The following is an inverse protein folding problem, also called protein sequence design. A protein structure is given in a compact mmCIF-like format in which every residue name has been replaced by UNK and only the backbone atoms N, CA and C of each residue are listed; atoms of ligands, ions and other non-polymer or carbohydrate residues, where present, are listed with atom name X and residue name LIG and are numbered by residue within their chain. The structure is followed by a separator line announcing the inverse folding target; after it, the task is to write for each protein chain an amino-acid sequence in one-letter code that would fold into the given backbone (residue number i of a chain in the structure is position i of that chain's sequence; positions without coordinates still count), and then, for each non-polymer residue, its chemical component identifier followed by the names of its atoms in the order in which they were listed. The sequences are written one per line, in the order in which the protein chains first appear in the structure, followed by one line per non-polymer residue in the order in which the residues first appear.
data_IF_881688246245
#
_entry.id   IF_881688246245
#
_cell.length_a   1.000
_cell.length_b   1.000
_cell.length_c   1.000
_cell.angle_alpha   90.00
_cell.angle_beta   90.00
_cell.angle_gamma   90.00
#
_symmetry.space_group_name_H-M   'P 1'
#
loop_
_entity.id
_entity.type
_entity.pdbx_description
1 polymer ?
#
# COMPACT_ATOMS: atom_id res chain seq x y z
N UNK A 1 9.81 -45.27 -5.99
CA UNK A 1 10.70 -44.35 -6.86
C UNK A 1 11.23 -43.77 -5.73
N UNK A 2 12.23 -42.57 -6.24
CA UNK A 2 13.13 -41.63 -5.57
C UNK A 2 11.89 -40.47 -5.26
N UNK A 3 11.38 -40.16 -6.18
CA UNK A 3 9.78 -39.33 -6.07
C UNK A 3 9.05 -39.48 -4.93
N UNK A 4 8.52 -40.67 -4.36
CA UNK A 4 7.79 -41.27 -3.62
C UNK A 4 8.80 -40.51 -2.28
N UNK A 5 10.00 -41.34 -2.33
CA UNK A 5 10.31 -41.13 -0.90
C UNK A 5 10.81 -39.54 -0.87
N UNK A 6 10.88 -38.45 -1.68
CA UNK A 6 11.06 -37.56 -2.14
C UNK A 6 9.68 -36.68 -0.77
N UNK A 7 8.47 -37.14 -1.77
CA UNK A 7 6.82 -36.79 -1.48
C UNK A 7 6.81 -37.10 -0.26
N UNK A 8 7.04 -38.04 0.40
CA UNK A 8 7.04 -38.83 1.86
C UNK A 8 7.81 -38.05 2.85
N UNK A 9 9.31 -37.56 2.41
CA UNK A 9 9.91 -36.97 3.26
C UNK A 9 9.38 -35.57 3.24
N UNK A 10 8.85 -34.61 2.54
CA UNK A 10 8.08 -33.38 2.07
C UNK A 10 6.91 -33.71 3.38
N UNK A 11 5.81 -34.38 3.12
CA UNK A 11 5.09 -34.70 3.86
C UNK A 11 5.42 -34.85 5.63
N UNK A 12 6.14 -35.53 5.80
CA UNK A 12 6.55 -35.91 6.96
C UNK A 12 7.43 -34.41 7.79
N UNK A 13 7.92 -34.05 7.01
CA UNK A 13 8.58 -32.19 7.76
C UNK A 13 7.08 -31.72 7.76
N UNK A 14 6.20 -32.08 6.77
CA UNK A 14 5.13 -30.34 7.05
C UNK A 14 3.86 -31.59 8.09
N UNK A 15 4.06 -32.48 8.53
CA UNK A 15 3.57 -33.35 9.33
C UNK A 15 4.39 -32.98 10.85
N UNK A 16 5.32 -32.71 10.47
CA UNK A 16 6.18 -32.19 11.90
C UNK A 16 6.17 -30.90 12.66
N UNK A 17 5.33 -29.81 11.69
CA UNK A 17 5.10 -28.80 11.87
C UNK A 17 3.50 -28.30 11.96
N UNK A 18 2.77 -29.16 12.60
CA UNK A 18 1.60 -29.20 13.15
C UNK A 18 0.38 -28.31 12.17
N UNK A 19 0.93 -28.30 10.56
CA UNK A 19 -0.21 -27.89 9.49
C UNK A 19 -1.13 -29.12 8.52
N UNK A 20 -1.99 -28.82 8.83
CA UNK A 20 -2.95 -29.59 8.73
C UNK A 20 -2.49 -30.52 7.00
N UNK A 21 -3.08 -31.97 6.75
CA UNK A 21 -3.24 -32.05 5.11
C UNK A 21 -3.43 -31.02 4.23
N UNK A 22 -4.90 -30.61 4.38
CA UNK A 22 -5.32 -29.85 3.58
C UNK A 22 -4.97 -28.49 3.38
N UNK A 23 -4.64 -27.68 4.38
CA UNK A 23 -3.67 -26.57 4.14
C UNK A 23 -2.19 -26.85 3.86
N UNK A 24 -1.49 -28.09 3.72
CA UNK A 24 -0.86 -28.27 2.98
C UNK A 24 -1.02 -28.43 1.38
N UNK A 25 -2.21 -29.28 1.25
CA UNK A 25 -2.68 -29.44 -0.41
C UNK A 25 -2.93 -28.29 -1.31
N UNK A 26 -3.40 -27.34 -0.09
CA UNK A 26 -3.82 -25.78 -0.43
C UNK A 26 -2.58 -24.60 -1.30
N UNK A 27 -1.75 -24.97 -0.12
CA UNK A 27 -0.19 -24.31 -0.29
C UNK A 27 0.37 -24.63 -1.68
N UNK A 28 0.18 -26.29 -1.83
CA UNK A 28 1.11 -26.66 -3.02
C UNK A 28 -0.05 -26.46 -4.18
N UNK A 29 -1.06 -26.01 -4.20
CA UNK A 29 -2.01 -26.07 -5.52
C UNK A 29 -1.68 -24.59 -5.43
N UNK A 30 -1.33 -23.50 -4.89
CA UNK A 30 -1.45 -22.23 -4.55
C UNK A 30 -0.33 -22.20 -5.84
N UNK A 31 0.87 -22.87 -4.94
CA UNK A 31 2.13 -22.51 -5.82
C UNK A 31 2.70 -22.99 -7.19
N UNK A 32 1.53 -24.23 -7.10
CA UNK A 32 1.32 -24.75 -8.81
C UNK A 32 0.94 -23.51 -10.13
N UNK A 33 0.04 -23.38 -9.31
CA UNK A 33 -0.53 -21.98 -9.95
C UNK A 33 0.41 -21.18 -10.17
N UNK A 34 1.02 -20.36 -9.49
CA UNK A 34 1.75 -19.12 -9.15
C UNK A 34 2.96 -19.48 -10.76
N UNK A 35 3.44 -20.87 -10.28
CA UNK A 35 4.42 -21.12 -11.34
C UNK A 35 3.78 -20.82 -12.52
N UNK A 36 2.85 -21.67 -12.82
CA UNK A 36 2.38 -21.83 -14.31
C UNK A 36 1.44 -20.25 -14.86
N UNK A 37 0.94 -19.81 -13.79
CA UNK A 37 0.94 -18.02 -14.23
C UNK A 37 2.16 -17.47 -15.10
N UNK A 38 3.62 -17.06 -13.81
CA UNK A 38 4.66 -16.83 -14.18
C UNK A 38 5.60 -17.85 -15.52
N UNK A 39 5.04 -18.87 -15.60
CA UNK A 39 5.42 -19.15 -16.80
C UNK A 39 4.60 -18.77 -18.16
N UNK A 40 3.04 -18.77 -18.34
CA UNK A 40 2.48 -18.51 -19.10
C UNK A 40 2.91 -17.05 -19.36
N UNK A 41 2.83 -16.15 -18.45
CA UNK A 41 2.73 -14.57 -18.76
C UNK A 41 3.90 -14.09 -18.54
N UNK A 42 4.49 -13.96 -17.09
CA UNK A 42 5.67 -13.46 -16.83
C UNK A 42 6.90 -13.81 -17.56
N UNK A 43 6.96 -14.70 -17.74
CA UNK A 43 8.20 -15.27 -18.63
C UNK A 43 8.48 -15.66 -19.95
N UNK A 44 6.89 -15.23 -20.62
CA UNK A 44 6.76 -16.06 -22.23
C UNK A 44 6.92 -14.39 -22.72
N UNK A 45 7.99 -14.13 -23.55
CA UNK A 45 8.27 -13.25 -24.35
C UNK A 45 7.22 -12.86 -25.41
N UNK A 46 6.64 -14.06 -25.72
CA UNK A 46 5.42 -13.86 -26.98
C UNK A 46 4.48 -13.39 -26.35
N UNK A 47 4.27 -13.71 -25.12
CA UNK A 47 2.91 -12.61 -24.39
C UNK A 47 2.95 -11.05 -24.27
N UNK A 48 2.35 -10.08 -25.17
CA UNK A 48 2.29 -8.78 -24.82
C UNK A 48 0.82 -8.41 -24.69
N UNK A 49 0.17 -8.63 -23.64
CA UNK A 49 -1.41 -7.78 -23.25
C UNK A 49 -1.58 -6.48 -23.94
N UNK A 50 -0.18 -5.70 -24.16
CA UNK A 50 -0.24 -3.85 -24.36
C UNK A 50 -0.50 -4.11 -25.53
N UNK A 51 0.61 -5.06 -26.38
CA UNK A 51 0.42 -4.91 -27.95
C UNK A 51 -1.27 -5.88 -28.54
N UNK A 52 -1.69 -6.39 -27.83
CA UNK A 52 -2.55 -7.19 -28.66
C UNK A 52 -3.92 -7.21 -27.94
N UNK A 53 -4.33 -6.89 -26.38
CA UNK A 53 -5.38 -6.37 -26.09
C UNK A 53 -5.37 -4.87 -25.83
N UNK A 54 -4.35 -4.33 -25.01
CA UNK A 54 -4.47 -2.45 -25.07
C UNK A 54 -4.51 -1.85 -25.97
N UNK A 55 -3.68 -2.32 -26.58
CA UNK A 55 -3.07 -1.35 -28.10
C UNK A 55 -2.73 -0.39 -27.89
N UNK A 56 -1.96 -0.05 -26.91
CA UNK A 56 -1.13 1.39 -26.64
C UNK A 56 0.33 0.87 -26.54
N UNK A 57 0.97 2.29 -26.49
CA UNK A 57 2.38 2.74 -26.25
C UNK A 57 2.69 2.77 -24.55
N UNK A 58 3.53 2.48 -23.93
CA UNK A 58 3.49 2.48 -22.89
C UNK A 58 4.35 4.09 -22.65
N UNK A 59 5.14 4.44 -23.35
CA UNK A 59 6.17 5.53 -23.87
C UNK A 59 5.32 6.65 -24.20
N UNK A 60 3.95 6.46 -24.32
CA UNK A 60 3.43 7.58 -25.11
C UNK A 60 2.08 7.98 -23.62
N UNK A 61 1.90 9.09 -23.21
CA UNK A 61 1.60 9.53 -21.79
C UNK A 61 0.40 10.23 -22.84
N UNK A 62 -0.56 10.25 -24.16
CA UNK A 62 -0.87 11.14 -24.50
C UNK A 62 -2.46 10.43 -24.70
N UNK A 63 -2.09 9.23 -24.22
CA UNK A 63 -3.95 8.33 -23.81
C UNK A 63 -5.20 9.62 -23.71
N UNK A 64 -6.18 9.64 -24.40
CA UNK A 64 -6.85 9.93 -23.93
C UNK A 64 -7.79 9.62 -23.08
N UNK A 65 -7.94 8.74 -22.76
CA UNK A 65 -9.47 7.77 -22.20
C UNK A 65 -8.60 6.92 -21.47
N UNK A 66 -8.66 6.94 -20.40
CA UNK A 66 -7.58 6.23 -19.36
C UNK A 66 -9.24 5.50 -18.20
N UNK A 67 -8.83 4.16 -17.67
CA UNK A 67 -9.66 3.11 -16.94
C UNK A 67 -11.04 3.02 -17.57
N UNK A 68 -11.54 1.95 -16.94
CA UNK A 68 -12.80 1.18 -17.14
C UNK A 68 -13.88 0.85 -16.07
N UNK A 69 -15.17 0.76 -16.23
CA UNK A 69 -15.80 0.15 -15.44
C UNK A 69 -15.56 -1.01 -14.93
N UNK A 70 -14.85 -2.03 -15.69
CA UNK A 70 -14.53 -3.82 -14.66
C UNK A 70 -13.55 -3.39 -13.51
N UNK A 71 -13.82 -3.04 -12.51
CA UNK A 71 -13.22 -2.82 -11.43
C UNK A 71 -12.59 -4.18 -10.98
N UNK A 72 -13.16 -5.27 -11.30
CA UNK A 72 -12.58 -6.53 -10.90
C UNK A 72 -11.43 -7.62 -11.57
N UNK A 73 -12.00 -6.72 -13.38
CA UNK A 73 -10.86 -7.41 -14.18
C UNK A 73 -11.38 -8.56 -14.65
N UNK A 74 -10.17 -9.85 -14.81
CA UNK A 74 -11.23 -11.22 -15.42
C UNK A 74 -11.68 -11.78 -14.61
N UNK A 75 -11.05 -11.73 -13.26
CA UNK A 75 -11.45 -12.79 -12.08
C UNK A 75 -11.35 -11.82 -10.69
N UNK A 76 -12.02 -12.51 -9.96
CA UNK A 76 -12.54 -11.90 -8.52
C UNK A 76 -10.96 -11.82 -7.60
N UNK A 77 -10.32 -13.17 -7.91
CA UNK A 77 -8.93 -12.95 -7.10
C UNK A 77 -7.97 -11.69 -7.64
N UNK A 78 -7.93 -11.45 -8.70
CA UNK A 78 -7.31 -9.89 -9.72
C UNK A 78 -7.73 -8.60 -8.87
N UNK A 79 -8.35 -8.65 -8.22
CA UNK A 79 -8.79 -7.83 -7.57
C UNK A 79 -9.04 -7.59 -6.15
N UNK A 80 -8.36 -8.74 -5.47
CA UNK A 80 -8.16 -9.08 -3.74
C UNK A 80 -7.93 -8.21 -2.96
N UNK A 81 -6.57 -7.64 -3.47
CA UNK A 81 -6.14 -6.99 -2.92
C UNK A 81 -6.10 -5.20 -2.52
N UNK A 82 -6.88 -4.53 -4.07
CA UNK A 82 -7.70 -3.49 -4.16
C UNK A 82 -8.80 -3.29 -3.40
N UNK A 83 -9.69 -4.58 -3.10
CA UNK A 83 -10.78 -4.84 -2.24
C UNK A 83 -10.15 -4.67 -0.81
N UNK A 84 -9.23 -5.17 -0.27
CA UNK A 84 -8.99 -5.24 0.84
C UNK A 84 -8.41 -3.78 1.14
N UNK A 85 -7.67 -2.78 0.24
CA UNK A 85 -7.54 -1.59 0.75
C UNK A 85 -8.55 -0.83 1.13
N UNK A 86 -9.56 -1.15 0.09
CA UNK A 86 -10.60 -0.18 0.07
C UNK A 86 -11.97 -0.78 1.24
N UNK A 87 -11.79 -2.04 1.70
CA UNK A 87 -12.30 -2.43 3.24
C UNK A 87 -12.00 -1.71 3.89
N UNK A 88 -10.21 -1.92 4.33
CA UNK A 88 -9.74 -0.49 5.40
C UNK A 88 -10.25 0.13 5.53
N UNK A 89 -10.57 1.51 4.59
CA UNK A 89 -10.99 2.84 4.24
C UNK A 89 -12.35 3.14 4.77
N UNK A 90 -13.54 1.97 3.88
CA UNK A 90 -14.72 2.52 3.45
C UNK A 90 -15.49 0.79 4.05
N UNK A 91 -15.16 -0.27 4.52
CA UNK A 91 -16.23 -1.00 5.29
C UNK A 91 -17.22 -0.25 5.57
N UNK A 92 -18.43 -1.09 5.35
CA UNK A 92 -19.99 -0.17 5.98
C UNK A 92 -19.65 -0.68 7.51
N UNK A 93 -19.95 0.40 8.08
CA UNK A 93 -20.10 0.56 9.77
C UNK A 93 -20.99 -0.09 10.07
N UNK A 94 -21.22 -0.72 11.67
CA UNK A 94 -22.05 -0.76 12.17
C UNK A 94 -23.30 -1.86 11.79
N UNK A 95 -22.90 -3.05 10.65
CA UNK A 95 -23.81 -3.54 10.18
C UNK A 95 -23.55 -5.02 10.68
N UNK A 96 -23.09 -5.46 11.81
CA UNK A 96 -22.71 -6.40 12.26
C UNK A 96 -22.16 -6.92 11.85
N UNK A 97 -21.41 -7.20 10.52
CA UNK A 97 -20.89 -8.10 9.43
C UNK A 97 -19.41 -7.80 9.21
N UNK A 98 -18.77 -8.63 9.50
CA UNK A 98 -16.74 -8.27 9.23
C UNK A 98 -16.28 -7.16 9.63
N UNK A 99 -15.86 -5.97 9.04
CA UNK A 99 -15.29 -5.19 9.60
C UNK A 99 -15.91 -3.76 9.66
N UNK A 100 -15.68 -2.55 10.94
CA UNK A 100 -15.91 -1.14 10.29
C UNK A 100 -14.50 -0.54 9.73
N UNK A 101 -14.66 -0.15 8.41
CA UNK A 101 -13.95 0.97 7.41
C UNK A 101 -13.35 2.02 8.71
N UNK A 102 -12.25 2.48 8.59
CA UNK A 102 -11.77 3.24 9.67
C UNK A 102 -12.62 4.82 8.95
N UNK A 103 -13.43 5.50 7.75
CA UNK A 103 -13.72 6.55 7.52
C UNK A 103 -15.08 6.26 7.21
N UNK A 104 -16.19 6.86 7.62
CA UNK A 104 -17.35 6.82 7.66
C UNK A 104 -18.26 7.86 6.67
N UNK A 105 -19.27 7.42 5.58
CA UNK A 105 -19.98 8.26 4.66
C UNK A 105 -19.05 9.09 3.41
N UNK A 106 -17.80 7.86 3.43
CA UNK A 106 -16.99 7.92 1.92
C UNK A 106 -17.67 7.42 0.54
N UNK A 107 -16.80 7.73 -0.16
CA UNK A 107 -17.22 7.25 -1.36
C UNK A 107 -15.83 6.96 -2.11
N UNK A 108 -16.01 5.25 -2.39
CA UNK A 108 -14.65 4.98 -3.15
C UNK A 108 -14.86 5.00 -4.47
N UNK A 109 -13.39 5.49 -5.12
CA UNK A 109 -13.04 5.87 -6.70
C UNK A 109 -12.15 4.43 -7.17
N UNK A 110 -12.43 3.44 -7.67
CA UNK A 110 -11.36 2.27 -7.80
C UNK A 110 -11.15 2.39 -9.07
N UNK A 111 -9.71 2.84 -9.45
CA UNK A 111 -8.85 3.22 -10.54
C UNK A 111 -7.74 1.71 -10.77
N UNK A 112 -8.11 0.92 -11.97
CA UNK A 112 -7.46 -0.23 -11.81
C UNK A 112 -5.75 0.49 -12.87
N UNK A 113 -5.27 0.09 -11.94
CA UNK A 113 -3.81 0.84 -12.25
C UNK A 113 -2.15 0.05 -12.77
N UNK A 114 -2.54 -1.15 -11.56
CA UNK A 114 -1.06 -2.14 -11.75
C UNK A 114 -1.77 -3.21 -12.23
N UNK A 115 -1.19 -4.25 -12.94
CA UNK A 115 -1.21 -5.01 -13.71
C UNK A 115 -0.32 -6.17 -13.15
N UNK A 116 -0.41 -7.67 -13.58
CA UNK A 116 0.04 -8.60 -12.47
C UNK A 116 1.83 -8.15 -12.96
N UNK A 117 2.29 -7.87 -12.06
CA UNK A 117 3.65 -7.21 -12.10
C UNK A 117 4.12 -6.12 -11.86
N UNK A 118 4.98 -5.00 -12.05
CA UNK A 118 5.01 -3.34 -11.81
C UNK A 118 4.47 -2.82 -12.94
N UNK A 119 4.40 -1.48 -12.14
CA UNK A 119 3.16 -0.53 -12.42
C UNK A 119 3.84 0.37 -13.69
N UNK A 120 3.42 0.48 -14.64
CA UNK A 120 3.58 1.59 -15.72
C UNK A 120 3.58 3.28 -15.49
N UNK A 121 4.71 3.74 -15.69
CA UNK A 121 4.91 5.42 -14.84
C UNK A 121 3.71 5.98 -15.81
N UNK A 122 3.12 5.77 -17.13
CA UNK A 122 2.12 6.03 -17.69
C UNK A 122 1.26 5.92 -16.97
N UNK A 123 0.64 4.78 -16.52
CA UNK A 123 -0.46 3.99 -16.35
C UNK A 123 -1.17 4.78 -14.94
N UNK A 124 0.14 5.07 -14.37
CA UNK A 124 0.00 5.75 -12.90
C UNK A 124 -0.21 7.33 -12.86
N UNK A 125 0.33 8.30 -13.86
CA UNK A 125 0.42 9.27 -14.72
C UNK A 125 -0.89 9.46 -14.96
N UNK A 126 -1.78 8.88 -15.45
CA UNK A 126 -2.94 8.70 -16.32
C UNK A 126 -4.15 8.77 -14.72
N UNK A 127 -3.94 7.18 -14.37
CA UNK A 127 -5.28 7.09 -13.10
C UNK A 127 -4.65 8.48 -11.82
N UNK A 128 -3.76 8.73 -11.66
CA UNK A 128 -3.61 9.80 -10.83
C UNK A 128 -4.27 11.39 -11.49
N UNK A 129 -4.13 11.57 -12.48
CA UNK A 129 -5.32 12.54 -13.42
C UNK A 129 -6.41 12.17 -13.17
N UNK A 130 -7.16 10.90 -14.07
CA UNK A 130 -8.02 10.67 -13.82
C UNK A 130 -8.77 10.74 -12.36
N UNK A 131 -8.36 10.29 -11.80
CA UNK A 131 -8.98 10.35 -10.44
C UNK A 131 -8.88 11.74 -9.35
N UNK A 132 -7.93 12.55 -9.91
CA UNK A 132 -8.16 13.85 -9.59
C UNK A 132 -9.03 14.75 -10.21
N UNK A 133 -9.35 14.56 -11.40
CA UNK A 133 -10.05 14.89 -12.45
C UNK A 133 -11.23 14.64 -12.52
N UNK A 134 -12.38 13.76 -11.58
CA UNK A 134 -13.40 13.23 -10.99
C UNK A 134 -13.56 13.50 -9.81
N UNK A 135 -12.78 14.32 -9.31
CA UNK A 135 -12.89 14.82 -7.46
C UNK A 135 -12.37 14.23 -6.72
N UNK A 136 -11.67 13.15 -6.69
CA UNK A 136 -10.92 12.80 -5.58
C UNK A 136 -10.13 13.84 -4.34
N UNK A 137 -10.22 13.15 -3.20
CA UNK A 137 -10.03 14.69 -2.23
C UNK A 137 -8.80 13.81 -1.72
N UNK A 138 -8.74 12.73 -1.84
CA UNK A 138 -7.77 11.62 -1.04
C UNK A 138 -7.61 10.30 -2.12
N UNK A 139 -6.04 9.87 -2.45
CA UNK A 139 -5.83 9.30 -2.98
C UNK A 139 -4.80 8.42 -2.40
N UNK A 140 -5.26 6.90 -2.65
CA UNK A 140 -4.48 6.09 -1.70
C UNK A 140 -3.26 5.07 -3.05
N UNK A 141 -2.16 5.11 -2.71
CA UNK A 141 -1.37 4.07 -4.01
C UNK A 141 -0.62 3.15 -2.86
N UNK A 142 -1.22 2.03 -2.75
CA UNK A 142 -0.71 0.65 -2.17
C UNK A 142 0.43 -0.07 -3.57
N UNK A 143 1.14 0.62 -3.85
CA UNK A 143 1.51 0.31 -4.74
C UNK A 143 3.06 0.79 -4.99
N UNK A 144 4.17 0.22 -5.45
CA UNK A 144 5.34 0.98 -5.46
C UNK A 144 6.56 -0.33 -6.20
N UNK A 145 7.41 0.82 -6.98
CA UNK A 145 8.74 0.05 -7.73
C UNK A 145 9.83 0.51 -7.70
N UNK A 146 11.35 0.02 -7.81
CA UNK A 146 12.46 0.04 -8.04
C UNK A 146 13.23 1.11 -9.14
N UNK A 147 12.51 1.09 -10.05
CA UNK A 147 12.73 1.59 -11.51
C UNK A 147 11.54 2.22 -12.28
N UNK A 148 11.48 4.08 -12.40
CA UNK A 148 10.52 4.77 -12.99
C UNK A 148 10.98 5.14 -14.30
N UNK A 149 11.18 4.76 -15.23
CA UNK A 149 11.92 5.00 -16.72
C UNK A 149 11.64 6.61 -16.84
N UNK A 150 9.99 6.93 -16.73
CA UNK A 150 9.18 8.10 -16.98
C UNK A 150 8.55 8.86 -15.63
N UNK A 151 9.78 9.01 -14.54
CA UNK A 151 9.13 9.51 -13.35
C UNK A 151 8.69 10.55 -13.30
N UNK A 152 8.89 11.46 -14.24
CA UNK A 152 9.02 12.86 -14.56
C UNK A 152 7.30 13.09 -14.85
N UNK A 153 6.79 11.93 -15.24
CA UNK A 153 5.22 12.22 -15.48
C UNK A 153 4.47 11.86 -14.12
N UNK A 154 4.89 11.13 -13.59
CA UNK A 154 3.94 10.34 -12.30
C UNK A 154 4.79 11.74 -11.29
N UNK A 155 6.00 12.64 -11.04
CA UNK A 155 6.04 13.86 -10.36
C UNK A 155 4.89 14.90 -11.19
N UNK A 156 4.61 15.03 -12.62
CA UNK A 156 3.65 16.27 -13.04
C UNK A 156 2.66 15.59 -12.06
N UNK A 157 2.08 14.63 -12.06
CA UNK A 157 0.73 13.75 -11.74
C UNK A 157 0.36 14.26 -10.09
N UNK A 158 1.60 14.23 -9.77
CA UNK A 158 1.95 14.09 -8.22
C UNK A 158 1.53 16.05 -8.00
N UNK A 159 2.74 16.77 -9.01
CA UNK A 159 2.53 18.36 -8.53
C UNK A 159 0.95 18.71 -9.40
N UNK A 160 0.28 18.30 -10.30
CA UNK A 160 -1.07 18.43 -10.67
C UNK A 160 -2.56 18.15 -9.17
N UNK A 161 -2.32 17.00 -8.63
CA UNK A 161 -2.70 16.75 -6.88
C UNK A 161 -2.75 17.91 -6.37
N UNK A 162 -1.33 18.19 -6.23
CA UNK A 162 -0.74 19.34 -5.06
C UNK A 162 -2.07 21.29 -5.46
N UNK A 163 -1.90 21.06 -7.13
CA UNK A 163 -2.32 22.53 -7.51
C UNK A 163 -3.79 22.01 -7.31
N UNK A 164 -4.42 20.75 -7.10
CA UNK A 164 -5.97 20.88 -7.57
C UNK A 164 -6.41 20.38 -5.96
N UNK A 165 -5.54 20.30 -4.94
CA UNK A 165 -5.93 20.24 -3.51
C UNK A 165 -6.10 18.67 -3.08
N UNK A 166 -5.75 17.88 -3.63
CA UNK A 166 -5.53 16.71 -3.65
C UNK A 166 -4.11 16.09 -2.90
N UNK A 167 -4.92 14.73 -1.67
CA UNK A 167 -3.53 14.18 -0.72
C UNK A 167 -3.77 12.84 -1.25
N UNK A 168 -2.37 12.69 -1.52
CA UNK A 168 -1.79 11.43 -1.99
C UNK A 168 -1.32 11.18 -0.97
N UNK A 169 -1.68 9.57 -0.62
CA UNK A 169 -1.41 8.49 0.44
C UNK A 169 -1.21 7.19 -0.09
N UNK A 170 0.45 7.47 0.45
CA UNK A 170 1.56 6.84 -0.37
C UNK A 170 2.11 5.14 0.36
N UNK A 171 2.05 3.98 0.09
CA UNK A 171 2.80 2.63 0.86
C UNK A 171 4.57 2.68 0.75
N UNK A 172 4.94 3.11 1.65
CA UNK A 172 6.25 3.28 2.04
C UNK A 172 7.30 1.62 0.97
N UNK A 173 6.21 0.95 0.76
CA UNK A 173 7.06 -0.80 0.03
C UNK A 173 7.72 -1.87 1.45
N UNK A 174 8.13 -2.31 1.06
CA UNK A 174 7.96 -3.73 1.58
C UNK A 174 9.38 -4.94 1.57
N UNK A 175 9.83 -3.87 1.22
CA UNK A 175 11.54 -4.23 1.31
C UNK A 175 12.71 -4.58 2.35
N UNK A 176 12.78 -3.88 3.35
CA UNK A 176 13.24 -3.38 4.26
C UNK A 176 14.31 -2.51 4.08
N UNK A 177 13.76 -1.59 3.58
CA UNK A 177 14.51 -0.47 2.60
C UNK A 177 14.82 0.95 3.77
N UNK A 178 16.14 1.53 3.54
CA UNK A 178 15.88 2.99 3.71
C UNK A 178 15.82 3.74 3.03
N UNK A 179 14.76 4.10 2.36
CA UNK A 179 14.08 4.95 1.20
C UNK A 179 15.00 6.60 1.18
N UNK A 180 15.70 6.83 1.98
CA UNK A 180 16.10 7.90 2.00
C UNK A 180 17.64 7.71 1.50
N UNK A 181 17.97 6.39 1.27
CA UNK A 181 19.28 5.92 0.56
C UNK A 181 18.94 5.05 -0.80
N UNK A 182 18.07 3.94 -0.64
CA UNK A 182 17.65 3.37 -1.81
C UNK A 182 16.14 3.58 -2.38
N UNK A 183 16.11 4.74 -3.26
CA UNK A 183 14.87 5.37 -3.77
C UNK A 183 14.06 4.07 -4.09
N UNK A 184 12.59 4.66 -3.69
CA UNK A 184 11.37 3.68 -4.41
C UNK A 184 9.99 5.01 -4.74
N UNK A 185 9.62 4.53 -5.99
CA UNK A 185 8.89 5.32 -6.64
C UNK A 185 7.54 4.41 -6.76
N UNK A 186 6.05 5.25 -6.56
CA UNK A 186 6.36 7.17 -6.76
C UNK A 186 7.30 7.63 -5.44
N UNK A 187 7.82 8.38 -5.54
CA UNK A 187 7.99 9.07 -4.26
C UNK A 187 7.79 10.72 -4.50
N UNK A 188 8.24 11.84 -4.01
CA UNK A 188 8.43 13.18 -4.16
C UNK A 188 9.71 14.35 -3.78
N UNK A 189 10.30 12.96 -3.74
CA UNK A 189 11.99 13.70 -3.38
C UNK A 189 12.51 13.73 -4.97
N UNK A 190 13.11 14.98 -5.11
CA UNK A 190 14.25 14.87 -6.20
C UNK A 190 15.65 15.89 -5.70
N UNK A 191 16.71 15.19 -5.36
CA UNK A 191 17.67 15.70 -4.27
C UNK A 191 18.08 15.93 -2.76
N UNK A 192 17.09 14.98 -2.66
CA UNK A 192 16.44 14.84 -1.17
C UNK A 192 15.84 16.08 -0.72
N UNK A 193 14.77 16.80 -1.34
CA UNK A 193 14.02 17.69 -1.24
C UNK A 193 12.85 17.19 -1.97
N UNK A 194 11.65 17.13 -0.83
CA UNK A 194 10.12 17.04 -1.23
C UNK A 194 10.47 18.33 -2.45
N UNK A 195 9.46 18.09 -3.30
CA UNK A 195 8.62 18.45 -4.26
C UNK A 195 7.38 19.23 -4.41
N UNK A 196 6.39 18.27 -3.69
CA UNK A 196 4.96 18.69 -2.91
C UNK A 196 4.70 18.67 -1.67
N UNK A 197 4.01 19.18 -0.86
CA UNK A 197 3.66 19.24 0.86
C UNK A 197 2.08 18.48 0.66
N UNK A 198 1.77 17.55 -0.26
CA UNK A 198 0.08 17.29 -0.44
C UNK A 198 0.72 15.44 -0.78
N UNK A 199 1.93 14.63 -0.09
CA UNK A 199 2.13 13.48 -1.03
C UNK A 199 2.36 12.81 0.72
N UNK A 200 1.97 11.97 1.51
CA UNK A 200 2.16 11.32 2.62
C UNK A 200 2.43 9.51 2.53
N UNK A 201 3.51 9.11 2.84
CA UNK A 201 4.05 7.97 2.51
C UNK A 201 4.66 7.32 4.08
N UNK A 202 3.63 6.39 4.22
CA UNK A 202 3.25 5.17 5.02
C UNK A 202 4.08 3.90 5.04
N UNK A 203 4.64 4.17 6.75
CA UNK A 203 5.35 2.58 6.77
C UNK A 203 4.48 2.13 8.01
N UNK A 204 4.95 0.45 7.94
CA UNK A 204 3.67 -0.39 8.60
C UNK A 204 4.17 -0.94 9.74
N UNK A 205 3.60 -1.22 10.85
CA UNK A 205 3.68 -1.00 11.93
C UNK A 205 3.14 -2.93 12.14
N UNK A 206 3.69 -3.59 12.94
CA UNK A 206 3.40 -4.87 14.17
C UNK A 206 2.48 -4.46 15.02
N UNK A 207 1.38 -5.70 15.00
CA UNK A 207 0.63 -5.60 16.24
C UNK A 207 1.40 -6.12 17.54
N UNK A 208 2.89 -6.30 17.51
CA UNK A 208 3.55 -6.61 18.78
C UNK A 208 3.59 -4.85 19.18
N UNK A 209 3.38 -4.84 20.51
CA UNK A 209 3.97 -3.05 21.35
C UNK A 209 5.52 -3.41 21.74
N UNK A 210 6.14 -3.70 21.37
CA UNK A 210 7.71 -4.31 21.70
C UNK A 210 8.56 -3.98 20.91
N UNK A 211 10.11 -4.16 21.23
CA UNK A 211 10.82 -3.48 19.78
C UNK A 211 10.97 -4.29 18.46
N UNK A 212 10.08 -5.41 18.44
CA UNK A 212 9.37 -5.48 16.91
C UNK A 212 8.21 -4.83 16.63
N UNK A 213 7.87 -3.83 17.15
CA UNK A 213 7.04 -2.29 16.50
C UNK A 213 7.31 -2.31 15.30
N UNK A 214 7.99 -1.99 14.62
CA UNK A 214 8.02 -1.95 13.41
C UNK A 214 8.01 -3.42 12.22
N UNK A 215 7.34 -3.38 11.23
CA UNK A 215 7.04 -4.63 10.67
C UNK A 215 7.96 -4.86 9.49
N UNK A 216 8.53 -6.28 10.06
CA UNK A 216 9.85 -6.62 9.80
C UNK A 216 10.25 -6.28 7.98
N UNK A 217 9.03 -6.13 7.22
CA UNK A 217 9.50 -5.97 5.88
C UNK A 217 9.32 -4.04 5.27
N UNK A 218 9.04 -3.17 6.28
CA UNK A 218 8.60 -1.99 6.06
C UNK A 218 9.73 -1.31 5.91
N UNK A 219 9.50 -0.69 4.19
CA UNK A 219 10.73 0.50 3.92
C UNK A 219 10.46 1.67 5.58
N UNK A 220 11.83 2.20 5.40
CA UNK A 220 11.82 3.21 6.24
C UNK A 220 12.25 4.61 5.51
N UNK A 221 12.53 5.45 6.21
CA UNK A 221 13.43 7.11 5.96
C UNK A 221 13.13 7.93 6.79
N UNK A 222 13.87 8.35 7.69
CA UNK A 222 13.97 10.19 7.63
C UNK A 222 13.38 11.22 7.61
N UNK A 223 13.76 11.08 5.88
CA UNK A 223 13.23 12.07 5.61
C UNK A 223 12.07 11.73 4.26
N UNK A 224 11.97 10.10 3.78
CA UNK A 224 11.19 10.11 2.66
C UNK A 224 9.99 9.03 3.34
N UNK A 225 9.94 8.66 4.46
CA UNK A 225 8.75 8.26 5.31
C UNK A 225 7.93 8.90 6.62
N UNK A 226 6.97 9.19 6.41
CA UNK A 226 6.29 10.44 6.85
C UNK A 226 5.82 9.84 8.24
N UNK A 227 5.07 9.09 8.16
CA UNK A 227 4.51 8.32 9.80
C UNK A 227 4.46 6.33 9.64
N UNK A 228 4.34 6.43 10.48
CA UNK A 228 3.07 4.63 10.52
C UNK A 228 2.58 4.41 10.99
N UNK A 229 1.59 3.35 10.33
CA UNK A 229 0.11 2.80 10.56
C UNK A 229 0.32 0.95 10.99
N UNK A 230 -0.61 0.85 11.47
CA UNK A 230 -0.38 -0.95 11.60
C UNK A 230 -0.66 -1.84 10.54
N UNK A 231 -0.06 -2.38 10.09
CA UNK A 231 0.58 -3.03 8.28
C UNK A 231 0.60 -4.63 8.96
N UNK A 232 0.59 -5.35 9.98
CA UNK A 232 0.78 -6.71 9.45
C UNK A 232 -1.06 -6.89 10.39
N UNK A 233 -1.34 -8.35 9.78
CA UNK A 233 -2.24 -8.94 10.20
C UNK A 233 -3.55 -8.13 10.42
N UNK A 234 -3.65 -7.47 8.94
CA UNK A 234 -4.84 -6.44 9.20
C UNK A 234 -6.07 -7.28 8.26
N UNK A 235 -7.07 -7.87 8.87
CA UNK A 235 -8.23 -8.02 8.81
C UNK A 235 -9.27 -7.36 8.17
N UNK A 236 -9.81 -7.15 6.20
CA UNK A 236 -10.91 -6.76 5.80
C UNK A 236 -11.08 -7.84 4.79
N UNK A 237 -12.48 -6.56 4.14
CA UNK A 237 -12.78 -7.40 2.86
C UNK A 237 -11.90 -7.96 1.89
N UNK A 238 -12.37 -8.66 0.91
CA UNK A 238 -11.68 -9.48 0.36
C UNK A 238 -13.22 -10.00 -1.05
N UNK A 239 -12.68 -9.86 -2.11
CA UNK A 239 -14.25 -10.57 -3.07
C UNK A 239 -14.84 -11.86 -2.65
N UNK A 240 -16.04 -11.88 -3.11
CA UNK A 240 -16.60 -12.87 -3.28
C UNK A 240 -17.81 -13.02 -1.64
N UNK A 241 -17.65 -11.91 -1.19
CA UNK A 241 -18.82 -11.90 0.30
C UNK A 241 -17.34 -12.62 1.32
N UNK A 242 -15.67 -12.55 1.07
CA UNK A 242 -15.45 -13.05 2.02
C UNK A 242 -14.51 -11.86 2.62
N UNK A 243 -13.35 -12.61 3.93
CA UNK A 243 -12.71 -11.50 4.78
C UNK A 243 -11.22 -12.23 4.91
N UNK A 244 -10.24 -11.51 4.97
CA UNK A 244 -8.59 -12.40 4.76
C UNK A 244 -7.76 -11.24 6.08
N UNK A 245 -6.67 -11.93 6.63
CA UNK A 245 -5.84 -10.82 7.02
C UNK A 245 -4.65 -10.85 5.63
N UNK A 246 -4.43 -9.42 5.65
CA UNK A 246 -3.36 -9.31 5.26
C UNK A 246 -2.11 -8.51 5.67
N UNK A 247 -0.80 -8.63 5.24
CA UNK A 247 0.43 -7.95 5.55
C UNK A 247 1.09 -6.71 4.71
N UNK A 248 1.23 -5.71 4.87
CA UNK A 248 2.22 -5.06 3.74
C UNK A 248 1.94 -3.73 4.44
N UNK A 249 2.52 -2.66 3.87
CA UNK A 249 2.79 -1.33 3.96
C UNK A 249 1.12 -0.84 3.07
N UNK A 250 0.70 -1.71 2.08
CA UNK A 250 -0.14 -1.71 1.34
C UNK A 250 -1.16 -1.39 2.13
N UNK A 251 -1.58 -2.16 3.15
CA UNK A 251 -2.89 -1.93 4.43
C UNK A 251 -2.66 -1.04 5.31
N UNK A 252 -1.06 -0.08 5.83
CA UNK A 252 -0.83 0.63 6.45
C UNK A 252 -1.75 2.38 5.95
N UNK A 253 -0.55 2.32 4.63
CA UNK A 253 -1.21 3.54 3.72
C UNK A 253 -2.57 3.87 4.02
N UNK A 254 -4.15 2.78 3.71
CA UNK A 254 -5.48 3.16 3.85
C UNK A 254 -6.00 3.05 4.93
N UNK A 255 -4.93 2.84 6.27
CA UNK A 255 -5.85 3.20 7.45
C UNK A 255 -5.19 4.99 7.57
N UNK A 256 -4.69 5.46 7.04
CA UNK A 256 -4.34 6.89 6.92
C UNK A 256 -4.83 7.89 6.15
N UNK A 257 -5.43 6.93 4.93
CA UNK A 257 -6.44 7.33 3.70
C UNK A 257 -7.57 7.61 4.21
N UNK A 258 -8.08 6.45 5.23
CA UNK A 258 -9.32 6.86 6.25
C UNK A 258 -9.07 7.90 7.04
N UNK A 259 -8.40 8.08 7.77
CA UNK A 259 -8.31 9.18 8.82
C UNK A 259 -8.43 10.71 8.03
N UNK A 260 -7.57 10.47 6.92
CA UNK A 260 -7.40 11.71 6.38
C UNK A 260 -8.82 12.40 5.50
N UNK A 261 -9.74 11.16 4.98
CA UNK A 261 -10.93 11.27 4.18
C UNK A 261 -12.17 11.92 5.84
N UNK A 262 -12.03 11.32 6.39
CA UNK A 262 -12.74 11.45 8.32
C UNK A 262 -12.21 12.70 8.08
N UNK A 263 -10.71 13.74 8.31
CA UNK A 263 -10.35 15.24 8.67
C UNK A 263 -11.23 15.86 7.43
N UNK A 264 -11.34 15.90 6.16
CA UNK A 264 -11.77 16.87 5.03
C UNK A 264 -13.17 16.34 5.13
N UNK A 265 -13.69 14.99 5.38
CA UNK A 265 -15.92 15.27 5.92
C UNK A 265 -16.20 16.34 7.30
N UNK A 266 -14.98 15.96 7.46
CA UNK A 266 -15.93 17.25 9.23
C UNK A 266 -15.14 18.39 8.65
N UNK A 267 -14.02 18.89 8.55
CA UNK A 267 -13.60 19.78 8.03
C UNK A 267 -13.02 20.46 6.77
N UNK A 268 -14.19 20.11 5.86
CA UNK A 268 -13.88 20.49 4.08
C UNK A 268 -13.30 21.75 3.86
N UNK A 269 -12.74 22.65 4.13
CA UNK A 269 -11.96 24.23 4.21
C UNK A 269 -10.71 23.54 4.37
N UNK A 270 -9.87 22.77 5.32
CA UNK A 270 -8.76 21.98 5.51
C UNK A 270 -8.13 21.63 4.08
N UNK A 271 -6.90 22.26 3.58
CA UNK A 271 -6.49 21.42 2.04
C UNK A 271 -5.55 20.55 2.61
N UNK A 272 -5.27 19.83 1.65
CA UNK A 272 -4.29 18.69 1.69
C UNK A 272 -3.02 18.51 2.43
N UNK A 273 -2.42 19.86 1.64
CA UNK A 273 -0.95 20.03 3.02
C UNK A 273 -1.35 20.04 4.63
N UNK A 274 -2.43 20.67 4.82
CA UNK A 274 -2.93 21.05 5.94
C UNK A 274 -3.52 19.93 6.81
N UNK A 275 -3.84 19.02 6.15
CA UNK A 275 -4.61 17.30 6.42
C UNK A 275 -3.17 16.66 6.71
N UNK A 276 -2.39 16.98 5.69
CA UNK A 276 -0.87 16.01 5.94
C UNK A 276 -0.17 16.46 6.70
N UNK A 277 -0.09 17.49 7.69
CA UNK A 277 0.95 18.35 8.71
C UNK A 277 -0.42 18.10 9.64
N UNK A 278 -1.45 18.01 10.03
CA UNK A 278 -1.98 17.20 11.16
C UNK A 278 -1.65 15.72 11.18
N UNK A 279 -2.02 14.85 10.44
CA UNK A 279 -1.61 13.73 10.49
C UNK A 279 -0.35 13.23 11.15
N UNK A 280 0.10 14.39 10.93
CA UNK A 280 2.02 13.98 11.56
C UNK A 280 2.12 14.10 12.42
N UNK A 281 1.82 15.62 12.95
CA UNK A 281 1.57 16.45 13.92
C UNK A 281 0.83 15.54 15.16
N UNK A 282 -0.17 14.82 15.14
CA UNK A 282 -1.70 14.55 15.95
C UNK A 282 -1.00 13.01 16.32
N UNK A 283 -0.47 12.74 15.65
CA UNK A 283 0.19 10.93 15.85
C UNK A 283 0.83 11.20 16.94
N UNK A 284 0.94 9.65 17.66
CA UNK A 284 1.76 9.22 19.01
C UNK A 284 2.98 9.02 18.98
N UNK A 285 3.96 9.14 19.74
CA UNK A 285 5.61 8.75 20.38
C UNK A 285 5.44 7.35 20.81
N UNK A 286 5.75 6.54 20.14
CA UNK A 286 5.85 4.80 20.92
C UNK A 286 6.69 5.33 22.34
N UNK A 287 6.28 4.36 23.41
CA UNK A 287 6.85 4.39 24.97
C UNK A 287 8.58 3.82 24.25
N UNK A 288 8.19 2.69 23.08
CA UNK A 288 9.31 1.88 22.89
C UNK A 288 10.24 2.85 21.80
N UNK A 289 11.71 3.44 22.37
CA UNK A 289 12.07 4.32 22.29
C UNK A 289 13.16 3.22 20.88
N UNK A 290 13.65 1.74 21.16
CA UNK A 290 14.42 1.51 20.19
C UNK A 290 13.78 0.00 19.55
N UNK A 291 14.01 -0.15 18.51
CA UNK A 291 13.16 -0.91 17.34
C UNK A 291 14.06 -1.74 17.02
N UNK A 292 13.43 -3.59 16.48
CA UNK A 292 14.27 -3.77 15.61
C UNK A 292 13.53 -3.84 14.20
N UNK A 293 14.48 -3.19 13.06
CA UNK A 293 14.10 -3.05 11.67
C UNK A 293 14.71 -3.71 11.30
N UNK A 294 13.55 -4.90 9.99
CA UNK A 294 14.59 -5.94 9.23
C UNK A 294 14.19 -6.84 10.12
N UNK A 295 15.39 -8.19 9.88
CA UNK A 295 15.05 -9.31 10.38
C UNK A 295 13.80 -10.64 9.40
N UNK A 296 14.10 -10.09 7.84
CA UNK A 296 13.62 -11.23 7.16
C UNK A 296 14.40 -12.36 7.09
N UNK A 297 14.25 -13.62 6.99
CA UNK A 297 15.29 -14.49 6.98
C UNK A 297 16.87 -14.54 7.48
N UNK A 298 17.68 -15.55 7.12
CA UNK A 298 18.84 -15.88 7.39
C UNK A 298 19.40 -14.65 6.45
N UNK A 299 18.99 -14.05 5.48
CA UNK A 299 20.03 -12.80 5.13
C UNK A 299 20.17 -11.71 5.52
N UNK A 300 19.48 -11.26 6.29
CA UNK A 300 19.03 -9.91 6.64
C UNK A 300 19.17 -9.75 8.22
N UNK A 301 20.41 -9.35 8.52
CA UNK A 301 20.23 -8.95 10.09
C UNK A 301 19.63 -7.71 10.21
N UNK A 302 18.57 -8.38 11.67
CA UNK A 302 17.65 -6.96 11.99
C UNK A 302 18.40 -6.19 12.84
N UNK A 303 18.22 -4.53 12.54
CA UNK A 303 19.01 -3.21 13.00
C UNK A 303 18.43 -2.82 14.29
N UNK A 304 18.82 -2.50 15.11
CA UNK A 304 18.41 -1.86 16.32
C UNK A 304 18.21 -0.38 15.82
N UNK A 305 17.72 0.11 15.98
CA UNK A 305 17.25 1.72 15.50
C UNK A 305 16.63 2.69 16.55
N UNK A 306 16.48 3.95 16.85
CA UNK A 306 15.43 4.62 17.53
C UNK A 306 13.96 4.85 16.79
N UNK A 307 12.94 4.61 17.08
CA UNK A 307 11.82 4.85 16.25
C UNK A 307 11.43 6.25 15.62
N UNK A 308 12.03 7.54 16.34
CA UNK A 308 12.12 8.42 15.92
C UNK A 308 13.12 8.87 14.60
N UNK A 309 13.97 8.11 14.39
CA UNK A 309 14.81 7.97 12.92
C UNK A 309 14.20 7.38 12.11
N UNK A 310 13.39 6.75 11.85
CA UNK A 310 12.36 6.16 10.70
C UNK A 310 11.40 6.48 9.94
N UNK A 311 11.03 7.55 10.57
CA UNK A 311 9.87 8.23 9.66
C UNK A 311 10.43 9.98 9.73
N UNK A 312 10.15 10.93 9.40
CA UNK A 312 10.07 12.34 9.31
C UNK A 312 9.19 12.92 10.80
N UNK A 313 7.96 12.58 11.36
CA UNK A 313 7.49 12.82 12.38
C UNK A 313 7.71 11.98 13.67
N UNK A 314 8.35 10.81 13.32
CA UNK A 314 8.77 9.54 14.17
C UNK A 314 7.53 9.04 15.10
N UNK A 315 6.38 9.17 14.28
CA UNK A 315 4.62 8.93 15.01
C UNK A 315 4.31 7.63 14.66
N UNK A 316 3.26 7.42 15.12
CA UNK A 316 2.11 6.41 14.96
C UNK A 316 0.98 7.04 14.50
N UNK A 317 0.06 6.83 13.67
CA UNK A 317 -1.21 7.41 13.27
C UNK A 317 -1.76 7.30 14.46
N UNK A 318 -2.72 8.31 14.99
CA UNK A 318 -3.80 8.22 15.73
C UNK A 318 -5.02 9.19 15.38
N UNK A 319 -5.92 8.49 15.15
CA UNK A 319 -7.71 8.83 14.65
C UNK A 319 -7.94 10.50 15.41
N UNK A 320 -8.10 10.22 16.80
CA UNK A 320 -8.65 10.92 18.04
C UNK A 320 -7.89 12.22 17.77
N UNK A 321 -6.77 12.07 17.85
CA UNK A 321 -6.10 13.57 18.02
C UNK A 321 -5.96 13.84 17.07
N UNK A 322 -5.56 13.04 15.61
CA UNK A 322 -5.87 14.26 14.54
C UNK A 322 -7.23 14.89 14.20
N UNK A 323 -8.50 14.11 14.74
CA UNK A 323 -9.91 15.23 14.72
C UNK A 323 -9.97 16.42 15.44
N UNK A 324 -9.14 16.22 16.93
CA UNK A 324 -9.39 17.04 17.69
C UNK A 324 -7.76 18.46 17.39
N UNK A 325 -7.18 17.95 16.60
CA UNK A 325 -5.67 18.63 15.70
C UNK A 325 -6.63 20.23 14.82
N UNK A 326 -7.27 18.98 13.95
CA UNK A 326 -8.07 19.31 12.71
C UNK A 326 -9.16 20.42 13.01
N UNK A 327 -10.20 20.19 14.45
CA UNK A 327 -11.32 20.91 14.66
C UNK A 327 -10.35 22.18 15.08
N UNK A 328 -9.35 22.49 15.85
CA UNK A 328 -8.93 23.52 16.51
C UNK A 328 -8.37 24.28 15.32
N UNK A 329 -7.96 23.71 14.33
CA UNK A 329 -7.01 24.52 12.81
C UNK A 329 -7.91 25.10 12.17
N UNK A 330 -9.01 24.15 11.78
CA UNK A 330 -10.55 24.56 10.98
C UNK A 330 -11.28 26.04 11.42
N UNK A 331 -11.10 26.29 12.81
CA UNK A 331 -11.60 27.79 13.23
C UNK A 331 -11.10 28.59 13.13
#
# INVERSE_FOLDING_TARGET
SEQLQGAIRGMKYLLSNDVSVKETLEELSDGIKHFEERLQYGLNKDFSPRKTILKDNPDDINDKYYGNNNVVGPTAEGALHGTHVAGIIAAVRHNNIGIDGVADHVRIMPVRTVPDGDEYDKDVALALRYAIDNGAKVINTSFGKEFSPHKEWVYDALKYAAQKDVLIVNAAGNDTKNVDVQLTFPDDNIGGKEFTDTMITVGALNYEYNENLVASFSNYGKNNVDLFSPGVEIYATVPENKYKFLSGTSMAAPEVAGVAALIRAYFPKLKAREVKQILMESGVTPTVKEVLVGGRGEEQEAQRMPFSSLSKSGKILNAYNAIILAAKRSK
#
